data_IF_666700356631
#
_entry.id   IF_666700356631
#
_cell.length_a   1.000
_cell.length_b   1.000
_cell.length_c   1.000
_cell.angle_alpha   90.00
_cell.angle_beta   90.00
_cell.angle_gamma   90.00
#
_symmetry.space_group_name_H-M   'P 1'
#
loop_
_entity.id
_entity.type
_entity.pdbx_description
1 polymer ?
#
# COMPACT_ATOMS: atom_id res chain seq x y z
N UNK A 1 -6.00 -43.68 51.97
CA UNK A 1 -6.67 -43.30 50.67
C UNK A 1 -6.51 -42.07 49.93
N UNK A 2 -5.37 -42.14 48.89
CA UNK A 2 -4.86 -40.67 48.18
C UNK A 2 -5.72 -40.74 46.65
N UNK A 3 -6.75 -40.15 46.82
CA UNK A 3 -7.43 -39.68 45.55
C UNK A 3 -6.73 -38.93 44.02
N UNK A 4 -5.88 -39.55 43.51
CA UNK A 4 -5.56 -38.73 42.44
C UNK A 4 -6.66 -38.40 41.33
N UNK A 5 -6.33 -37.13 41.17
CA UNK A 5 -7.27 -36.40 40.40
C UNK A 5 -6.58 -36.63 39.37
N UNK A 6 -7.48 -37.32 38.01
CA UNK A 6 -6.76 -37.45 36.59
C UNK A 6 -7.73 -36.48 36.01
N UNK A 7 -6.82 -35.09 35.80
CA UNK A 7 -6.88 -34.02 35.08
C UNK A 7 -6.62 -34.34 33.77
N UNK A 8 -8.21 -34.32 32.69
CA UNK A 8 -8.43 -35.44 31.33
C UNK A 8 -7.58 -34.04 30.54
N UNK A 9 -6.91 -34.18 29.32
CA UNK A 9 -6.57 -33.41 28.11
C UNK A 9 -7.81 -32.33 28.38
N UNK A 10 -9.46 -32.28 27.98
CA UNK A 10 -10.00 -31.41 27.84
C UNK A 10 -9.63 -30.13 28.96
N UNK A 11 -9.80 -30.58 30.66
CA UNK A 11 -9.66 -29.67 31.51
C UNK A 11 -8.42 -28.56 31.30
N UNK A 12 -7.33 -29.08 30.46
CA UNK A 12 -6.29 -27.98 30.50
C UNK A 12 -6.64 -26.93 28.44
N UNK A 13 -7.76 -27.67 28.52
CA UNK A 13 -8.23 -26.78 27.03
C UNK A 13 -9.00 -25.48 27.85
N UNK A 14 -9.95 -26.10 28.55
CA UNK A 14 -10.88 -24.82 28.80
C UNK A 14 -10.19 -24.01 29.98
N UNK A 15 -9.16 -24.31 30.91
CA UNK A 15 -8.44 -23.38 31.27
C UNK A 15 -7.22 -22.51 30.73
N UNK A 16 -7.15 -22.79 29.81
CA UNK A 16 -6.44 -22.04 28.69
C UNK A 16 -7.33 -20.82 28.19
N UNK A 17 -7.33 -19.43 28.44
CA UNK A 17 -8.40 -18.45 27.72
C UNK A 17 -8.12 -18.69 26.03
N UNK A 18 -9.33 -18.20 25.21
CA UNK A 18 -9.42 -18.50 23.84
C UNK A 18 -8.00 -18.18 22.84
N UNK A 19 -7.48 -17.13 23.72
CA UNK A 19 -6.16 -17.02 22.68
C UNK A 19 -4.88 -17.73 23.09
N UNK A 20 -4.81 -18.63 24.28
CA UNK A 20 -3.85 -19.18 24.41
C UNK A 20 -3.98 -21.08 24.02
N UNK A 21 -4.63 -21.45 23.24
CA UNK A 21 -5.06 -22.64 22.66
C UNK A 21 -3.55 -22.56 21.33
N UNK A 22 -3.10 -23.90 21.19
CA UNK A 22 -2.12 -23.81 20.32
C UNK A 22 -2.94 -23.80 18.60
N UNK A 23 -2.14 -23.08 17.93
CA UNK A 23 -2.62 -23.05 16.29
C UNK A 23 -3.06 -24.06 15.48
N UNK A 24 -4.18 -24.68 15.77
CA UNK A 24 -4.61 -25.35 14.92
C UNK A 24 -4.95 -25.07 13.42
N UNK A 25 -4.46 -25.93 12.40
CA UNK A 25 -3.98 -26.25 11.21
C UNK A 25 -5.42 -25.28 10.43
N UNK A 26 -6.46 -25.80 10.89
CA UNK A 26 -7.91 -25.83 10.34
C UNK A 26 -7.96 -24.60 10.51
N UNK A 27 -7.91 -24.02 11.88
CA UNK A 27 -8.33 -22.30 12.23
C UNK A 27 -7.17 -21.49 11.47
N UNK A 28 -5.83 -21.67 11.45
CA UNK A 28 -5.29 -21.08 10.33
C UNK A 28 -5.67 -21.28 8.52
N UNK A 29 -5.93 -22.24 8.38
CA UNK A 29 -6.47 -22.28 6.66
C UNK A 29 -7.66 -21.27 6.86
N UNK A 30 -8.94 -21.04 7.81
CA UNK A 30 -10.05 -20.69 7.60
C UNK A 30 -9.94 -19.27 7.92
N UNK A 31 -8.93 -18.71 8.82
CA UNK A 31 -8.37 -17.32 8.46
C UNK A 31 -7.52 -16.74 7.25
N UNK A 32 -6.79 -17.30 6.77
CA UNK A 32 -5.74 -17.21 5.44
C UNK A 32 -7.35 -17.23 4.54
N UNK A 33 -7.76 -18.16 4.18
CA UNK A 33 -8.93 -18.42 3.44
C UNK A 33 -9.82 -16.52 3.65
N UNK A 34 -10.14 -16.41 4.68
CA UNK A 34 -11.20 -15.54 5.03
C UNK A 34 -10.07 -13.88 4.90
N UNK A 35 -8.75 -13.94 4.61
CA UNK A 35 -7.84 -12.74 4.33
C UNK A 35 -7.58 -12.92 3.03
N UNK A 36 -7.46 -14.03 2.03
CA UNK A 36 -7.64 -13.68 0.97
C UNK A 36 -8.92 -13.39 -0.02
N UNK A 37 -9.78 -13.67 0.99
CA UNK A 37 -11.41 -13.26 -0.23
C UNK A 37 -11.31 -11.86 0.35
N UNK A 38 -11.28 -11.23 1.17
CA UNK A 38 -11.02 -9.93 1.36
C UNK A 38 -10.34 -9.12 1.20
N UNK A 39 -9.21 -9.72 0.53
CA UNK A 39 -8.32 -8.91 0.03
C UNK A 39 -7.76 -8.32 -1.36
N UNK A 40 -8.61 -9.88 -2.19
CA UNK A 40 -8.91 -9.92 -3.45
C UNK A 40 -9.38 -8.54 -4.23
N UNK A 41 -10.37 -8.17 -3.21
CA UNK A 41 -10.98 -6.61 -3.70
C UNK A 41 -9.82 -5.40 -3.54
N UNK A 42 -9.07 -5.51 -2.34
CA UNK A 42 -7.72 -4.63 -2.26
C UNK A 42 -6.59 -4.73 -3.41
N UNK A 43 -5.81 -5.84 -4.07
CA UNK A 43 -5.11 -6.61 -4.89
C UNK A 43 -5.52 -6.06 -6.15
N UNK A 44 -7.28 -6.50 -6.77
CA UNK A 44 -7.21 -5.54 -8.17
C UNK A 44 -7.76 -3.83 -7.86
N UNK A 45 -8.18 -3.17 -6.89
CA UNK A 45 -7.75 -1.60 -7.19
C UNK A 45 -6.07 -1.34 -6.99
N UNK A 46 -5.20 -1.80 -6.23
CA UNK A 46 -3.89 -1.83 -6.50
C UNK A 46 -2.98 -2.24 -7.65
N UNK A 47 -3.94 -3.20 -8.20
CA UNK A 47 -3.26 -3.60 -9.54
C UNK A 47 -3.74 -2.50 -10.57
N UNK A 48 -4.95 -1.69 -10.09
CA UNK A 48 -5.25 -0.85 -11.32
C UNK A 48 -5.00 0.53 -10.97
N UNK A 49 -4.67 0.74 -9.87
CA UNK A 49 -3.69 1.79 -9.70
C UNK A 49 -2.31 1.77 -9.84
N UNK A 50 -1.15 0.77 -10.12
CA UNK A 50 -0.33 0.68 -10.03
C UNK A 50 0.20 0.54 -11.37
N UNK A 51 -0.50 0.14 -12.25
CA UNK A 51 -0.68 0.01 -13.83
C UNK A 51 -0.21 1.07 -14.17
N UNK A 52 -0.38 2.29 -13.49
CA UNK A 52 0.38 3.58 -14.15
C UNK A 52 1.35 4.17 -14.17
N UNK A 53 2.20 3.33 -13.02
CA UNK A 53 3.37 3.53 -12.52
C UNK A 53 4.35 2.38 -13.34
N UNK A 54 3.85 1.31 -12.99
CA UNK A 54 4.54 0.33 -14.41
C UNK A 54 4.78 0.64 -15.37
N UNK A 55 3.77 1.75 -16.05
CA UNK A 55 3.61 1.61 -17.63
C UNK A 55 4.00 3.02 -18.25
N UNK A 56 3.97 4.10 -17.28
CA UNK A 56 4.53 5.40 -17.24
C UNK A 56 6.19 5.66 -18.17
N UNK A 57 6.85 4.12 -18.03
CA UNK A 57 8.10 4.38 -19.14
C UNK A 57 7.54 4.67 -20.31
N UNK A 58 6.48 3.84 -20.93
CA UNK A 58 6.14 3.59 -22.11
C UNK A 58 5.01 4.84 -22.87
N UNK A 59 3.82 4.89 -21.94
CA UNK A 59 3.00 6.27 -22.52
C UNK A 59 3.34 7.58 -21.66
N UNK A 60 4.09 7.99 -21.54
CA UNK A 60 4.99 9.10 -21.00
C UNK A 60 4.79 10.23 -22.30
N UNK A 61 5.61 9.75 -22.83
CA UNK A 61 6.16 10.33 -24.14
C UNK A 61 5.00 10.88 -24.89
N UNK A 62 3.40 9.90 -25.24
CA UNK A 62 2.69 10.40 -25.95
C UNK A 62 1.97 11.48 -24.84
N UNK A 63 1.51 11.81 -24.20
CA UNK A 63 1.26 12.57 -23.02
C UNK A 63 2.03 13.67 -23.19
N UNK A 64 3.44 13.85 -22.72
CA UNK A 64 4.26 14.93 -22.72
C UNK A 64 5.00 14.83 -23.32
N UNK A 65 4.89 15.86 -24.50
CA UNK A 65 6.06 15.68 -26.11
C UNK A 65 7.18 16.73 -25.87
N UNK A 66 8.26 16.23 -24.67
CA UNK A 66 9.61 16.70 -24.33
C UNK A 66 10.31 16.21 -24.90
N UNK A 67 11.65 16.86 -25.31
CA UNK A 67 12.51 15.42 -26.18
C UNK A 67 13.41 14.90 -24.78
N UNK A 68 12.90 15.46 -23.67
CA UNK A 68 13.49 14.86 -22.61
C UNK A 68 13.13 13.88 -21.46
N UNK A 69 13.64 12.66 -21.43
CA UNK A 69 13.12 11.84 -20.83
C UNK A 69 12.43 11.93 -19.46
N UNK A 70 13.75 12.22 -18.62
CA UNK A 70 13.49 12.83 -16.88
C UNK A 70 12.46 13.65 -17.33
N UNK A 71 11.87 14.84 -17.79
CA UNK A 71 10.71 15.16 -17.75
C UNK A 71 9.53 14.83 -18.07
N UNK A 72 9.55 14.19 -19.10
CA UNK A 72 8.30 13.29 -19.34
C UNK A 72 7.70 12.08 -18.28
N UNK A 73 8.96 11.95 -17.60
CA UNK A 73 8.74 10.91 -16.42
C UNK A 73 8.28 11.62 -15.29
N UNK A 74 8.77 12.82 -15.04
CA UNK A 74 8.70 13.70 -13.79
C UNK A 74 7.38 14.61 -14.31
N UNK A 75 6.58 14.46 -15.38
CA UNK A 75 5.11 14.94 -15.48
C UNK A 75 4.23 13.83 -15.32
N UNK A 76 4.69 12.57 -15.70
CA UNK A 76 3.58 11.30 -15.36
C UNK A 76 3.47 11.41 -13.50
N UNK A 77 4.66 11.44 -13.03
CA UNK A 77 4.85 11.57 -11.52
C UNK A 77 4.03 12.82 -11.35
N UNK A 78 3.92 13.85 -11.15
CA UNK A 78 3.49 14.40 -10.79
C UNK A 78 2.08 13.89 -10.91
N UNK A 79 1.28 13.69 -11.91
CA UNK A 79 -0.35 13.18 -12.20
C UNK A 79 -0.36 12.04 -10.93
N UNK A 80 0.72 11.17 -11.47
CA UNK A 80 0.50 10.07 -10.09
C UNK A 80 -0.11 10.67 -8.87
N UNK A 81 1.30 11.94 -8.35
CA UNK A 81 1.23 12.38 -7.28
C UNK A 81 -0.04 13.19 -6.75
N UNK A 82 -0.95 13.34 -8.26
CA UNK A 82 -1.89 14.28 -7.43
C UNK A 82 -3.25 13.25 -7.20
N UNK A 83 -3.46 11.71 -7.98
CA UNK A 83 -3.91 10.35 -7.81
C UNK A 83 -4.04 10.59 -6.39
N UNK A 84 -2.85 10.69 -5.26
CA UNK A 84 -2.27 10.52 -4.09
C UNK A 84 -3.09 11.42 -3.02
N UNK A 85 -3.24 13.14 -3.54
CA UNK A 85 -3.29 13.87 -2.88
C UNK A 85 -4.87 13.81 -2.55
N UNK A 86 -5.56 13.48 -3.49
CA UNK A 86 -6.76 13.53 -3.74
C UNK A 86 -7.70 12.25 -2.87
N UNK A 87 -6.71 10.99 -1.70
CA UNK A 87 -7.38 10.25 -1.30
C UNK A 87 -7.78 10.43 -0.36
N UNK A 88 -7.39 11.35 0.90
CA UNK A 88 -7.96 12.11 2.00
C UNK A 88 -9.50 12.85 1.74
N UNK A 89 -9.54 12.56 0.78
CA UNK A 89 -10.79 13.42 0.27
C UNK A 89 -11.94 12.49 -0.27
N UNK A 90 -11.65 11.52 -0.84
CA UNK A 90 -12.26 10.54 -1.18
C UNK A 90 -12.63 9.45 0.49
N UNK A 91 -11.71 9.26 0.97
CA UNK A 91 -12.04 8.46 2.09
C UNK A 91 -12.71 9.36 3.30
N UNK A 92 -12.98 10.64 3.18
CA UNK A 92 -14.10 11.48 4.10
C UNK A 92 -15.30 11.48 2.84
N UNK A 93 -15.35 11.64 2.01
CA UNK A 93 -16.82 11.28 0.99
C UNK A 93 -17.24 9.74 0.70
N UNK A 94 -16.35 8.94 0.33
CA UNK A 94 -17.23 7.64 1.03
C UNK A 94 -17.62 7.27 2.28
N UNK A 95 -16.51 7.65 2.77
CA UNK A 95 -17.16 7.53 4.33
C UNK A 95 -18.43 7.93 4.89
N UNK A 96 -18.74 9.28 4.62
CA UNK A 96 -19.61 10.47 4.87
C UNK A 96 -21.11 9.12 3.66
N UNK A 97 -21.28 8.74 2.79
CA UNK A 97 -22.16 7.95 1.70
C UNK A 97 -22.32 6.75 2.58
N UNK A 98 -21.01 6.21 2.93
CA UNK A 98 -21.52 4.63 3.87
C UNK A 98 -22.15 5.01 5.13
N UNK A 99 -21.83 6.23 5.83
CA UNK A 99 -22.89 6.05 6.47
C UNK A 99 -24.61 6.72 6.31
N UNK A 100 -24.64 7.28 5.27
CA UNK A 100 -25.77 7.94 4.80
C UNK A 100 -26.79 7.01 3.73
N UNK A 101 -25.94 6.39 3.07
CA UNK A 101 -26.62 5.46 1.52
C UNK A 101 -26.38 4.02 2.44
N UNK A 102 -25.32 3.24 3.20
CA UNK A 102 -24.81 2.13 3.35
C UNK A 102 -23.35 2.12 2.56
N UNK A 103 -22.79 0.71 3.19
CA UNK A 103 -21.68 0.45 3.26
C UNK A 103 -21.58 -0.45 1.72
N UNK A 104 -22.67 -0.97 1.36
CA UNK A 104 -22.76 -1.91 -0.16
C UNK A 104 -22.54 -0.68 -1.27
N UNK A 105 -23.65 0.53 -1.18
CA UNK A 105 -23.42 1.77 -1.76
C UNK A 105 -22.29 2.25 -1.99
N UNK A 106 -21.16 2.29 -1.04
CA UNK A 106 -20.41 3.12 -0.82
C UNK A 106 -19.03 2.19 -1.67
N UNK A 107 -19.14 1.05 -1.40
CA UNK A 107 -18.22 0.27 -2.21
C UNK A 107 -18.58 -0.22 -3.75
N UNK A 108 -19.56 -0.01 -4.06
CA UNK A 108 -20.07 0.01 -5.59
C UNK A 108 -19.53 0.91 -6.38
N UNK A 109 -19.68 2.23 -5.65
CA UNK A 109 -19.34 3.58 -6.81
C UNK A 109 -18.06 3.50 -6.87
N UNK A 110 -17.13 3.23 -5.79
CA UNK A 110 -16.14 3.60 -5.36
C UNK A 110 -15.31 2.50 -6.80
N UNK A 111 -15.71 1.43 -6.74
CA UNK A 111 -15.38 0.31 -7.82
C UNK A 111 -16.14 0.95 -9.54
N UNK A 112 -16.98 1.89 -9.20
CA UNK A 112 -17.26 2.22 -11.07
C UNK A 112 -16.51 3.58 -11.22
N UNK A 113 -16.47 3.84 -10.03
CA UNK A 113 -15.13 5.05 -10.15
C UNK A 113 -13.73 4.91 -10.76
N UNK A 114 -12.90 4.24 -10.07
CA UNK A 114 -12.09 3.18 -10.52
C UNK A 114 -12.21 2.57 -12.03
N UNK A 115 -13.14 1.74 -12.25
CA UNK A 115 -13.18 1.38 -13.42
C UNK A 115 -13.33 2.55 -14.45
N UNK A 116 -14.09 3.71 -14.30
CA UNK A 116 -14.64 4.82 -15.32
C UNK A 116 -13.16 5.60 -15.42
N UNK A 117 -12.33 5.74 -14.44
CA UNK A 117 -10.86 6.13 -14.50
C UNK A 117 -9.83 5.70 -15.18
N UNK A 118 -9.72 4.02 -15.41
CA UNK A 118 -9.05 3.17 -16.25
C UNK A 118 -9.36 3.66 -17.73
N UNK A 119 -10.77 3.02 -17.65
CA UNK A 119 -11.44 3.16 -18.94
C UNK A 119 -10.94 4.91 -19.66
N UNK A 120 -10.81 5.85 -19.18
CA UNK A 120 -10.82 6.73 -19.29
C UNK A 120 -9.25 6.94 -19.89
N UNK A 121 -8.00 6.53 -19.11
CA UNK A 121 -6.84 6.39 -19.11
C UNK A 121 -6.70 5.49 -20.74
N UNK A 122 -7.48 4.13 -20.56
CA UNK A 122 -6.98 3.92 -21.95
C UNK A 122 -7.61 4.05 -23.04
N UNK A 123 -8.57 4.65 -23.17
CA UNK A 123 -9.18 5.58 -24.48
C UNK A 123 -8.47 6.88 -24.50
N UNK A 124 -8.18 7.41 -23.92
CA UNK A 124 -7.37 8.96 -23.82
C UNK A 124 -6.56 8.89 -25.43
N UNK A 125 -6.88 10.01 -25.77
CA UNK A 125 -6.44 10.20 -27.39
C UNK A 125 -4.96 11.10 -26.78
N UNK A 126 -3.65 11.21 -27.48
CA UNK A 126 -2.26 11.58 -27.02
C UNK A 126 -2.17 12.75 -27.55
N UNK A 127 -1.10 13.56 -26.98
CA UNK A 127 -0.74 14.98 -27.21
C UNK A 127 -1.03 15.28 -28.71
N UNK A 128 -0.36 14.63 -29.99
CA UNK A 128 -0.52 14.67 -31.27
C UNK A 128 -1.33 14.97 -31.90
N UNK A 129 -2.58 14.26 -30.84
CA UNK A 129 -4.42 14.28 -31.53
C UNK A 129 -5.59 15.36 -31.28
N UNK A 130 -4.82 15.71 -29.89
CA UNK A 130 -5.98 16.40 -29.16
C UNK A 130 -5.00 17.95 -28.08
N UNK A 131 -3.68 18.15 -28.83
CA UNK A 131 -2.71 18.80 -27.68
C UNK A 131 -2.83 18.81 -25.74
N UNK A 132 -3.04 19.65 -25.35
CA UNK A 132 -3.24 20.12 -24.37
C UNK A 132 -4.18 18.99 -23.44
N UNK A 133 -5.07 18.70 -23.90
CA UNK A 133 -6.15 17.91 -23.69
C UNK A 133 -5.64 16.59 -23.17
N UNK A 134 -4.93 16.13 -24.28
CA UNK A 134 -4.41 14.88 -23.32
C UNK A 134 -3.75 14.82 -22.20
N UNK A 135 -3.13 15.41 -21.46
CA UNK A 135 -3.11 15.52 -20.13
C UNK A 135 -3.90 16.30 -19.39
N UNK A 136 -4.62 17.22 -19.26
CA UNK A 136 -5.77 17.28 -18.66
C UNK A 136 -6.45 16.00 -18.57
N UNK A 137 -7.06 15.49 -19.53
CA UNK A 137 -7.81 14.26 -19.42
C UNK A 137 -6.99 12.70 -18.38
N UNK A 138 -5.85 13.04 -18.62
CA UNK A 138 -5.28 12.11 -17.80
C UNK A 138 -5.06 11.89 -16.16
N UNK A 139 -5.12 13.62 -15.81
CA UNK A 139 -5.34 14.45 -15.23
C UNK A 139 -6.31 13.52 -14.19
N UNK A 140 -7.52 14.61 -14.96
CA UNK A 140 -9.15 13.79 -14.28
C UNK A 140 -9.02 12.71 -14.09
N UNK A 141 -8.53 11.57 -15.06
CA UNK A 141 -9.02 10.13 -14.41
C UNK A 141 -7.89 10.18 -13.57
N UNK A 142 -6.48 10.41 -13.29
CA UNK A 142 -6.16 10.08 -11.84
C UNK A 142 -6.41 10.46 -10.64
N UNK A 143 -7.35 11.36 -10.69
CA UNK A 143 -8.39 12.25 -9.44
C UNK A 143 -9.26 11.51 -9.82
N UNK A 144 -10.07 11.33 -10.30
CA UNK A 144 -11.37 9.98 -9.77
C UNK A 144 -10.81 8.83 -9.88
N UNK A 145 -9.45 8.48 -10.12
CA UNK A 145 -9.07 6.85 -9.33
C UNK A 145 -8.94 7.23 -7.84
N UNK A 146 -7.84 8.21 -8.24
CA UNK A 146 -7.50 8.76 -6.33
C UNK A 146 -8.82 9.00 -5.57
N UNK A 147 -9.54 9.07 -5.62
CA UNK A 147 -10.93 9.47 -5.27
C UNK A 147 -11.17 8.48 -4.43
N UNK A 148 -11.53 7.26 -5.74
CA UNK A 148 -12.39 5.53 -5.49
C UNK A 148 -11.44 4.93 -4.60
N UNK A 149 -10.09 5.20 -4.23
CA UNK A 149 -9.27 4.37 -3.37
C UNK A 149 -9.02 4.61 -1.83
N UNK A 150 -9.67 6.53 -1.41
CA UNK A 150 -9.67 7.10 -0.52
C UNK A 150 -9.51 6.11 1.17
N UNK A 151 -10.89 5.61 0.92
CA UNK A 151 -11.75 4.96 1.95
C UNK A 151 -11.52 3.60 2.44
N UNK A 152 -10.33 2.47 1.24
CA UNK A 152 -10.06 1.14 1.54
C UNK A 152 -9.65 0.89 2.67
N UNK A 153 -8.10 1.13 2.92
CA UNK A 153 -6.69 1.08 3.07
C UNK A 153 -7.33 0.83 4.61
N UNK A 154 -8.14 1.89 5.72
CA UNK A 154 -8.19 2.36 7.07
C UNK A 154 -8.82 0.93 7.44
N UNK A 155 -10.33 0.97 6.26
CA UNK A 155 -11.10 -0.70 7.15
C UNK A 155 -10.41 -1.88 7.05
N UNK A 156 -9.55 -2.27 5.55
CA UNK A 156 -8.75 -3.42 5.31
C UNK A 156 -7.70 -3.31 5.94
N UNK A 157 -6.71 -2.71 7.06
CA UNK A 157 -6.30 -2.93 7.74
C UNK A 157 -6.49 -3.23 9.11
N UNK A 158 -7.94 -2.36 9.68
CA UNK A 158 -8.40 -2.92 11.09
C UNK A 158 -9.39 -4.00 10.99
N UNK A 159 -9.99 -4.54 9.54
CA UNK A 159 -9.74 -6.05 9.50
C UNK A 159 -9.29 -7.00 9.75
N UNK A 160 -8.28 -6.81 8.97
CA UNK A 160 -6.77 -8.03 9.17
C UNK A 160 -6.35 -8.08 10.97
N UNK A 161 -6.58 -6.55 11.35
CA UNK A 161 -5.83 -6.85 12.50
C UNK A 161 -7.20 -7.48 13.47
N UNK A 162 -8.27 -7.22 13.47
CA UNK A 162 -9.67 -7.60 14.94
C UNK A 162 -9.32 -8.97 14.35
N UNK A 163 -9.63 -9.96 13.36
CA UNK A 163 -9.37 -11.30 12.54
C UNK A 163 -8.37 -11.72 13.28
N UNK A 164 -7.49 -11.77 13.41
CA UNK A 164 -6.14 -11.75 13.77
C UNK A 164 -6.23 -12.51 15.42
N UNK A 165 -6.11 -13.64 15.67
CA UNK A 165 -5.73 -13.80 16.96
C UNK A 165 -4.74 -12.90 17.70
N UNK A 166 -4.60 -12.64 19.02
CA UNK A 166 -3.66 -11.49 19.64
C UNK A 166 -2.25 -12.28 19.70
N UNK A 167 -1.78 -13.27 19.68
CA UNK A 167 -0.77 -13.96 19.64
C UNK A 167 -0.10 -13.52 18.19
N UNK A 168 -1.04 -13.73 17.18
CA UNK A 168 -0.15 -13.88 15.59
C UNK A 168 -0.48 -12.58 15.01
N UNK A 169 -0.89 -11.64 15.17
CA UNK A 169 -1.88 -9.90 14.97
C UNK A 169 -0.40 -9.74 14.05
N UNK A 170 0.73 -9.42 13.92
CA UNK A 170 2.01 -9.22 12.90
C UNK A 170 2.09 -10.30 11.81
N UNK A 171 1.43 -11.31 11.91
CA UNK A 171 1.60 -12.28 11.00
C UNK A 171 0.52 -12.08 10.01
N UNK A 172 -0.79 -11.71 10.39
CA UNK A 172 -2.18 -11.65 9.96
C UNK A 172 -1.98 -10.65 9.32
N UNK A 173 -1.70 -9.35 9.95
CA UNK A 173 -1.99 -7.82 9.61
C UNK A 173 -0.62 -8.27 8.52
N UNK A 174 0.47 -8.42 7.86
CA UNK A 174 1.53 -8.11 7.16
C UNK A 174 0.65 -8.09 5.73
N UNK A 175 -0.11 -9.29 5.74
CA UNK A 175 -0.82 -9.77 4.41
C UNK A 175 -1.74 -8.51 3.75
N UNK A 176 -1.82 -7.29 4.79
CA UNK A 176 -2.28 -5.90 4.02
C UNK A 176 -0.99 -5.60 2.50
N UNK A 177 -0.17 -6.12 3.17
CA UNK A 177 1.14 -5.34 2.31
C UNK A 177 1.91 -6.35 1.33
N UNK A 178 1.24 -7.16 1.48
CA UNK A 178 1.14 -8.49 0.76
C UNK A 178 0.16 -8.82 -0.73
N UNK A 179 -1.09 -8.25 -0.29
CA UNK A 179 -1.71 -7.87 -1.46
C UNK A 179 -1.69 -6.50 -1.98
N UNK A 180 -0.98 -5.58 -1.51
CA UNK A 180 -0.52 -4.09 -2.12
C UNK A 180 0.60 -4.23 -2.79
N UNK A 181 1.67 -4.97 -2.17
CA UNK A 181 2.72 -5.02 -3.27
C UNK A 181 2.08 -6.32 -4.26
N UNK A 182 1.53 -7.56 -3.98
CA UNK A 182 0.87 -8.19 -4.98
C UNK A 182 0.23 -7.73 -6.09
N UNK A 183 -0.54 -6.46 -6.07
CA UNK A 183 -1.20 -5.67 -7.07
C UNK A 183 0.04 -5.02 -7.97
N UNK A 184 0.63 -4.30 -7.61
CA UNK A 184 2.08 -3.94 -8.34
C UNK A 184 2.71 -4.99 -9.01
N UNK A 185 2.82 -5.99 -8.19
CA UNK A 185 3.68 -7.23 -8.75
C UNK A 185 2.67 -7.79 -10.56
N UNK A 186 1.32 -7.59 -10.14
CA UNK A 186 0.75 -8.27 -11.40
C UNK A 186 0.49 -7.09 -12.36
N UNK A 187 0.30 -6.16 -12.04
CA UNK A 187 0.67 -5.04 -13.13
C UNK A 187 2.08 -5.16 -14.00
N UNK A 188 3.29 -5.73 -13.10
CA UNK A 188 4.83 -5.51 -14.05
C UNK A 188 4.60 -7.39 -14.38
N UNK A 189 3.39 -7.85 -13.57
CA UNK A 189 3.82 -9.48 -14.52
C UNK A 189 2.81 -9.17 -16.30
N UNK A 190 2.03 -8.45 -15.88
CA UNK A 190 0.84 -7.93 -17.49
C UNK A 190 2.11 -6.83 -18.44
N UNK A 191 2.63 -6.31 -17.47
CA UNK A 191 4.40 -5.59 -18.49
C UNK A 191 4.88 -6.53 -19.06
N UNK A 192 5.61 -7.88 -18.46
CA UNK A 192 6.03 -8.44 -18.96
C UNK A 192 6.00 -9.42 -19.92
N UNK A 193 4.54 -9.81 -19.75
CA UNK A 193 4.13 -10.79 -20.72
C UNK A 193 3.34 -10.19 -22.04
N UNK A 194 3.24 -8.44 -21.87
CA UNK A 194 3.49 -7.84 -23.44
C UNK A 194 4.95 -7.52 -23.78
N UNK A 195 5.84 -7.30 -22.88
CA UNK A 195 7.12 -7.34 -23.53
C UNK A 195 7.80 -8.62 -24.27
N UNK A 196 7.17 -9.64 -23.79
CA UNK A 196 8.05 -10.73 -23.94
C UNK A 196 7.72 -11.78 -25.08
N UNK A 197 6.35 -11.50 -24.99
CA UNK A 197 5.32 -12.74 -25.90
C UNK A 197 4.83 -11.98 -26.89
N UNK A 198 3.44 -10.58 -26.59
CA UNK A 198 2.81 -10.09 -27.42
C UNK A 198 3.07 -9.57 -27.71
N UNK A 199 4.08 -8.55 -27.35
CA UNK A 199 4.67 -6.84 -28.36
C UNK A 199 5.65 -6.62 -28.73
N UNK A 200 6.03 -6.18 -29.67
CA UNK A 200 7.14 -5.29 -29.95
C UNK A 200 7.39 -4.29 -29.07
N UNK A 201 9.01 -3.62 -28.74
CA UNK A 201 8.40 -2.47 -27.95
C UNK A 201 8.20 -1.39 -28.78
N UNK A 202 8.44 -0.95 -29.82
CA UNK A 202 7.33 0.07 -30.71
C UNK A 202 6.13 0.23 -30.49
N UNK A 203 5.32 -1.12 -30.88
CA UNK A 203 3.91 -1.62 -30.42
C UNK A 203 3.25 -0.81 -29.02
N UNK A 204 4.11 -1.45 -28.21
CA UNK A 204 3.69 -1.42 -26.47
C UNK A 204 4.05 0.19 -26.07
N UNK A 205 5.00 1.45 -26.22
CA UNK A 205 4.81 2.55 -26.91
C UNK A 205 3.57 3.16 -27.60
N UNK A 206 3.17 2.69 -29.05
CA UNK A 206 2.09 3.41 -29.61
C UNK A 206 1.05 2.98 -29.11
N UNK A 207 0.68 1.97 -28.73
CA UNK A 207 -0.33 1.64 -27.88
C UNK A 207 -0.81 0.36 -27.25
N UNK A 208 0.21 -0.27 -27.05
CA UNK A 208 0.43 -1.66 -26.16
C UNK A 208 -0.06 -1.14 -24.52
N UNK A 209 0.39 -0.27 -24.53
CA UNK A 209 0.10 0.84 -22.96
C UNK A 209 -1.44 0.98 -22.69
N UNK A 210 -1.77 0.83 -23.15
CA UNK A 210 -3.62 0.85 -23.09
C UNK A 210 -4.14 -0.08 -22.38
N UNK A 211 -3.28 -1.23 -23.21
CA UNK A 211 -4.10 -2.90 -22.46
C UNK A 211 -4.30 -3.19 -21.31
N UNK A 212 -2.93 -2.87 -19.98
CA UNK A 212 -3.52 -2.96 -18.82
C UNK A 212 -4.70 -2.35 -18.05
N UNK A 213 -5.06 -1.17 -19.04
CA UNK A 213 -5.95 -0.57 -18.05
C UNK A 213 -7.26 -0.67 -18.73
N UNK A 214 -7.41 -1.36 -19.70
CA UNK A 214 -8.79 -2.21 -20.16
C UNK A 214 -8.51 -3.73 -19.65
N UNK A 215 -7.86 -3.95 -19.10
CA UNK A 215 -7.71 -5.12 -17.87
C UNK A 215 -8.28 -4.38 -16.13
N UNK A 216 -7.75 -3.49 -16.15
CA UNK A 216 -8.63 -3.23 -15.00
C UNK A 216 -9.11 -2.71 -15.07
N UNK A 217 -10.01 -2.03 -15.67
CA UNK A 217 -11.27 -1.99 -15.91
C UNK A 217 -12.37 -3.03 -15.91
N UNK A 218 -11.87 -4.10 -16.67
CA UNK A 218 -12.82 -5.56 -16.68
C UNK A 218 -12.64 -6.02 -15.67
N UNK A 219 -11.08 -5.98 -14.53
CA UNK A 219 -11.48 -6.49 -13.38
C UNK A 219 -12.36 -5.97 -12.00
N UNK A 220 -12.45 -4.21 -12.40
CA UNK A 220 -12.99 -3.97 -11.64
C UNK A 220 -14.84 -4.33 -11.89
N UNK A 221 -15.49 -4.15 -12.98
CA UNK A 221 -16.13 -4.62 -13.33
C UNK A 221 -16.51 -6.35 -12.66
N UNK A 222 -15.55 -6.97 -12.72
CA UNK A 222 -15.93 -8.52 -11.95
C UNK A 222 -16.04 -8.15 -10.44
N UNK A 223 -15.43 -7.29 -9.84
CA UNK A 223 -15.20 -6.81 -8.72
C UNK A 223 -16.98 -5.83 -8.22
N UNK A 224 -17.43 -5.09 -9.24
CA UNK A 224 -19.01 -4.66 -8.54
C UNK A 224 -19.68 -5.74 -8.94
N UNK A 225 -19.35 -6.76 -9.90
CA UNK A 225 -21.03 -7.81 -9.70
C UNK A 225 -20.30 -9.01 -8.40
N UNK A 226 -19.16 -9.44 -7.71
CA UNK A 226 -19.14 -9.78 -6.88
C UNK A 226 -19.74 -9.08 -5.51
N UNK A 227 -19.46 -7.74 -5.57
CA UNK A 227 -20.06 -6.89 -4.67
C UNK A 227 -21.38 -6.55 -4.86
N UNK A 228 -22.35 -6.83 -5.57
CA UNK A 228 -23.92 -6.32 -5.95
C UNK A 228 -24.47 -7.77 -5.31
N UNK A 229 -24.13 -9.23 -5.00
CA UNK A 229 -24.42 -9.93 -3.87
C UNK A 229 -23.65 -9.53 -2.91
N UNK A 230 -23.04 -8.51 -2.23
CA UNK A 230 -23.01 -8.44 -0.60
C UNK A 230 -24.27 -7.93 0.15
N UNK A 231 -25.06 -8.35 1.45
CA UNK A 231 -26.25 -7.95 2.34
C UNK A 231 -24.86 -7.25 2.93
N UNK A 232 -26.13 -6.03 3.35
CA UNK A 232 -25.74 -4.90 4.41
C UNK A 232 -25.49 -5.05 5.47
N UNK A 233 -24.51 -4.65 6.34
CA UNK A 233 -24.13 -5.49 7.61
C UNK A 233 -25.14 -5.45 8.31
N UNK A 234 -25.57 -6.20 9.51
CA UNK A 234 -26.43 -6.35 10.29
C UNK A 234 -25.90 -5.13 11.59
N UNK A 235 -24.72 -4.97 11.63
CA UNK A 235 -24.04 -3.71 12.41
C UNK A 235 -24.34 -2.40 11.65
N UNK A 236 -24.75 -2.02 10.15
CA UNK A 236 -25.37 -1.07 9.79
C UNK A 236 -26.47 -1.03 9.92
N UNK A 237 -27.56 -2.18 9.94
CA UNK A 237 -28.73 -2.12 10.07
C UNK A 237 -29.42 -1.66 12.07
N UNK A 238 -28.52 -2.50 12.77
CA UNK A 238 -28.68 -2.10 13.92
C UNK A 238 -28.53 -0.50 14.35
N UNK A 239 -27.39 0.23 13.50
CA UNK A 239 -27.02 1.14 13.88
C UNK A 239 -28.16 2.49 13.13
N UNK A 240 -28.75 2.31 12.32
CA UNK A 240 -30.18 2.90 11.61
C UNK A 240 -31.14 2.93 12.96
N UNK A 241 -31.04 2.50 14.04
CA UNK A 241 -31.85 2.44 14.96
C UNK A 241 -31.82 2.86 16.59
N UNK A 242 -29.98 3.33 16.40
CA UNK A 242 -29.49 4.11 17.43
C UNK A 242 -29.18 5.24 17.05
N UNK A 243 -29.68 5.96 17.82
CA UNK A 243 -29.92 7.75 17.68
C UNK A 243 -28.50 8.07 17.57
N UNK A 244 -27.37 8.84 16.84
CA UNK A 244 -26.35 9.54 16.90
C UNK A 244 -24.85 9.00 17.17
N UNK A 245 -24.08 8.36 16.24
CA UNK A 245 -22.74 8.29 16.41
C UNK A 245 -22.38 9.55 16.53
N UNK A 246 -21.58 10.02 17.41
CA UNK A 246 -20.56 11.13 17.59
C UNK A 246 -19.87 11.23 16.18
N UNK A 247 -19.71 12.10 14.47
CA UNK A 247 -19.46 11.82 13.86
C UNK A 247 -17.78 11.55 14.06
N UNK A 248 -17.13 10.83 13.38
CA UNK A 248 -15.77 9.92 13.82
C UNK A 248 -14.81 10.58 13.58
N UNK A 249 -14.77 11.90 12.65
CA UNK A 249 -13.86 12.72 12.88
C UNK A 249 -13.74 13.70 14.05
N UNK A 250 -14.72 13.92 14.94
CA UNK A 250 -14.88 15.01 15.96
C UNK A 250 -13.91 13.78 16.98
N UNK A 251 -14.80 12.72 17.28
CA UNK A 251 -14.02 11.68 18.02
C UNK A 251 -12.71 11.85 17.99
N UNK A 252 -12.02 11.52 16.81
CA UNK A 252 -10.20 11.32 16.48
C UNK A 252 -9.81 12.49 16.97
N UNK A 253 -10.82 13.84 17.23
CA UNK A 253 -9.90 15.22 17.98
C UNK A 253 -9.47 14.73 19.51
N UNK A 254 -9.95 13.78 19.74
CA UNK A 254 -9.74 13.16 21.02
C UNK A 254 -8.62 12.43 21.64
N UNK A 255 -7.83 12.09 20.46
CA UNK A 255 -6.25 11.92 20.31
C UNK A 255 -5.55 12.04 19.02
N UNK A 256 -5.73 13.88 19.56
CA UNK A 256 -3.87 14.38 18.66
C UNK A 256 -2.57 13.67 18.68
N UNK A 257 -2.80 12.96 20.20
CA UNK A 257 -1.02 12.60 20.03
C UNK A 257 -0.96 10.69 19.24
N UNK A 258 -1.84 9.88 19.27
CA UNK A 258 -2.07 8.63 18.32
C UNK A 258 -1.95 9.38 16.89
N UNK A 259 -2.52 10.81 16.69
CA UNK A 259 -2.83 11.27 15.54
C UNK A 259 -1.39 11.37 14.78
N UNK A 260 -0.57 11.98 15.86
CA UNK A 260 1.12 12.66 15.20
C UNK A 260 1.95 11.10 15.03
N UNK A 261 1.69 10.28 15.90
CA UNK A 261 2.29 9.32 16.08
C UNK A 261 2.06 8.30 14.97
N UNK A 262 0.63 8.44 14.16
CA UNK A 262 0.54 8.00 13.15
C UNK A 262 1.82 8.22 11.66
N UNK A 263 1.67 9.58 11.92
CA UNK A 263 1.77 10.65 10.99
C UNK A 263 3.39 10.51 10.92
N UNK A 264 4.27 10.90 12.23
CA UNK A 264 5.43 10.53 12.28
C UNK A 264 5.92 9.26 11.74
N UNK A 265 5.45 7.61 12.30
CA UNK A 265 5.49 6.30 11.72
C UNK A 265 5.69 6.02 10.60
N UNK A 266 5.15 6.91 9.64
CA UNK A 266 4.53 6.19 8.57
C UNK A 266 5.48 7.44 7.60
N UNK A 267 5.34 8.42 7.78
CA UNK A 267 6.18 9.04 6.88
C UNK A 267 7.84 8.87 6.02
N UNK A 268 8.81 8.26 7.28
CA UNK A 268 10.03 7.69 6.28
C UNK A 268 8.99 6.46 5.95
N UNK A 269 9.09 5.63 6.69
CA UNK A 269 8.55 4.34 6.19
C UNK A 269 7.82 4.30 4.89
N UNK A 270 6.95 5.45 4.71
CA UNK A 270 6.23 5.32 3.17
C UNK A 270 6.97 5.78 1.51
N UNK A 271 7.76 7.05 2.65
CA UNK A 271 9.07 7.32 1.16
C UNK A 271 9.51 6.19 0.90
N UNK A 272 9.80 5.47 2.09
CA UNK A 272 11.00 4.18 1.64
C UNK A 272 10.62 3.67 0.46
N UNK A 273 9.19 2.90 1.42
CA UNK A 273 8.00 1.90 0.19
C UNK A 273 8.10 2.56 -0.92
N UNK A 274 7.59 3.76 -1.14
CA UNK A 274 7.32 4.24 -3.05
C UNK A 274 8.38 4.48 -3.63
N UNK A 275 9.74 4.47 -3.04
CA UNK A 275 11.29 4.65 -3.59
C UNK A 275 11.55 3.53 -4.07
N UNK A 276 10.78 2.07 -3.32
CA UNK A 276 11.27 0.91 -3.84
C UNK A 276 10.55 0.07 -4.65
N UNK A 277 9.46 0.70 -4.66
CA UNK A 277 8.14 -0.14 -5.64
C UNK A 277 7.90 0.85 -7.01
N UNK A 278 7.72 2.09 -6.92
CA UNK A 278 7.01 3.23 -8.10
C UNK A 278 8.32 3.61 -8.37
N UNK A 279 9.28 4.37 -8.06
CA UNK A 279 10.44 5.19 -8.54
C UNK A 279 11.81 4.63 -8.79
N UNK A 280 11.99 2.81 -8.37
CA UNK A 280 12.35 2.16 -8.46
C UNK A 280 12.88 2.08 -10.55
N UNK A 281 11.60 1.45 -10.82
CA UNK A 281 11.43 1.10 -12.38
C UNK A 281 12.28 2.00 -12.86
N UNK A 282 11.58 3.71 -12.86
CA UNK A 282 12.60 4.78 -13.51
C UNK A 282 13.88 4.88 -12.94
N UNK A 283 14.07 4.73 -11.86
CA UNK A 283 15.71 4.85 -11.23
C UNK A 283 16.66 3.36 -11.93
N UNK A 284 16.08 2.38 -12.17
CA UNK A 284 17.00 1.28 -13.05
C UNK A 284 17.06 1.73 -14.39
N UNK A 285 15.99 1.87 -15.09
CA UNK A 285 16.27 2.54 -16.37
C UNK A 285 16.55 4.16 -16.62
N UNK A 286 16.82 5.10 -16.22
CA UNK A 286 17.20 6.62 -16.31
C UNK A 286 18.81 6.34 -15.64
N UNK A 287 19.21 5.89 -14.22
CA UNK A 287 20.00 6.24 -13.85
C UNK A 287 21.15 5.39 -13.93
N UNK A 288 20.55 3.94 -13.68
CA UNK A 288 21.50 2.58 -13.85
C UNK A 288 21.69 2.59 -15.74
N UNK A 289 20.69 2.69 -16.29
CA UNK A 289 20.82 1.95 -17.33
C UNK A 289 20.48 0.98 -18.35
N UNK A 290 19.77 -0.08 -17.24
CA UNK A 290 19.44 -1.50 -17.69
C UNK A 290 18.12 -1.12 -18.90
N UNK A 291 17.97 -2.17 -19.55
CA UNK A 291 17.37 -1.97 -20.84
C UNK A 291 16.00 -2.33 -19.62
N UNK A 292 14.34 -1.97 -20.89
CA UNK A 292 13.18 -2.01 -20.18
C UNK A 292 12.86 -3.55 -20.02
N UNK A 293 13.62 -4.77 -20.52
CA UNK A 293 13.33 -5.85 -19.94
C UNK A 293 13.66 -6.00 -18.58
N UNK A 294 15.06 -6.13 -18.50
CA UNK A 294 16.08 -6.22 -17.19
C UNK A 294 15.43 -5.32 -16.05
N UNK A 295 15.17 -4.02 -16.36
CA UNK A 295 14.32 -3.00 -15.40
C UNK A 295 13.00 -3.93 -15.05
N UNK A 296 12.12 -4.25 -15.48
CA UNK A 296 11.14 -5.10 -15.20
C UNK A 296 11.29 -5.85 -14.53
N UNK A 297 12.31 -7.14 -14.91
CA UNK A 297 13.03 -8.31 -14.25
C UNK A 297 13.02 -8.06 -13.09
N UNK A 298 13.97 -7.19 -12.81
CA UNK A 298 14.76 -6.65 -11.50
C UNK A 298 13.55 -6.22 -10.24
N UNK A 299 12.61 -5.03 -11.23
CA UNK A 299 11.53 -4.63 -10.15
C UNK A 299 10.58 -6.22 -9.93
N UNK A 300 10.12 -6.84 -11.06
CA UNK A 300 9.43 -8.07 -10.64
C UNK A 300 9.73 -8.74 -9.97
N UNK A 301 10.99 -9.29 -9.79
CA UNK A 301 11.97 -9.97 -8.62
C UNK A 301 11.78 -9.88 -7.51
N UNK A 302 12.12 -8.16 -7.45
CA UNK A 302 12.47 -7.31 -6.10
C UNK A 302 11.12 -7.35 -5.69
N UNK A 303 9.80 -7.30 -5.86
CA UNK A 303 8.66 -7.72 -5.60
C UNK A 303 8.10 -8.73 -4.60
N UNK A 304 8.83 -9.94 -5.71
CA UNK A 304 8.38 -10.96 -5.36
C UNK A 304 8.73 -11.45 -3.71
N UNK A 305 9.99 -11.19 -3.52
CA UNK A 305 11.42 -11.14 -2.20
C UNK A 305 10.41 -10.36 -1.72
N UNK A 306 9.81 -8.99 -1.45
CA UNK A 306 9.63 -8.27 -0.64
C UNK A 306 8.27 -8.62 -0.19
N UNK A 307 7.66 -9.41 -1.00
CA UNK A 307 6.08 -10.31 -0.81
C UNK A 307 6.35 -11.41 0.11
N UNK A 308 7.24 -11.84 -0.02
CA UNK A 308 7.90 -13.40 1.19
C UNK A 308 8.49 -12.55 2.14
N UNK A 309 8.77 -11.87 2.51
CA UNK A 309 9.40 -11.45 3.90
C UNK A 309 8.20 -10.34 4.69
N UNK A 310 7.43 -9.85 4.59
CA UNK A 310 6.05 -9.41 5.15
C UNK A 310 5.64 -10.09 5.86
N UNK A 311 5.15 -11.24 5.85
CA UNK A 311 4.72 -12.68 6.39
C UNK A 311 6.07 -13.17 7.48
N UNK A 312 7.17 -12.97 6.93
CA UNK A 312 8.63 -13.37 8.03
C UNK A 312 8.41 -12.27 8.93
N UNK A 313 8.46 -11.27 8.33
CA UNK A 313 8.82 -10.25 9.62
C UNK A 313 8.14 -10.15 10.49
N UNK A 314 6.41 -9.87 9.86
CA UNK A 314 5.22 -9.78 10.63
C UNK A 314 5.01 -10.77 11.83
N UNK A 315 5.45 -12.45 11.47
CA UNK A 315 5.93 -13.15 12.59
C UNK A 315 6.74 -13.45 13.46
N UNK A 316 7.92 -12.26 13.13
CA UNK A 316 9.13 -11.66 13.82
C UNK A 316 8.62 -10.61 15.05
N UNK A 317 7.43 -10.02 14.48
CA UNK A 317 7.34 -8.80 15.54
C UNK A 317 6.65 -9.71 16.73
N UNK A 318 5.88 -10.45 16.31
CA UNK A 318 5.12 -11.09 17.36
C UNK A 318 5.79 -11.93 18.50
N UNK A 319 7.10 -12.55 18.11
CA UNK A 319 8.45 -12.85 18.94
C UNK A 319 8.86 -11.79 19.57
N UNK A 320 9.67 -10.38 19.19
CA UNK A 320 10.36 -9.82 19.32
C UNK A 320 9.29 -7.98 20.10
N UNK A 321 8.64 -8.14 19.43
CA UNK A 321 7.50 -6.66 19.88
C UNK A 321 8.08 -5.96 18.65
N UNK A 322 6.89 -4.93 17.98
CA UNK A 322 6.57 -4.17 17.71
C UNK A 322 7.63 -2.98 17.05
N UNK A 323 7.78 -2.47 18.12
CA UNK A 323 8.90 -1.40 18.62
C UNK A 323 10.28 -1.33 17.95
N UNK A 324 10.89 -2.53 18.32
CA UNK A 324 12.42 -3.35 17.57
C UNK A 324 12.53 -3.07 16.16
N UNK A 325 11.46 -3.97 15.54
CA UNK A 325 11.40 -4.00 14.20
C UNK A 325 11.02 -2.68 13.68
N UNK A 326 10.40 -1.87 13.59
CA UNK A 326 10.25 -0.34 13.49
C UNK A 326 11.98 0.53 13.93
N UNK A 327 12.81 0.46 15.42
CA UNK A 327 13.83 1.18 14.91
C UNK A 327 14.91 -0.06 14.22
N UNK A 328 14.99 -1.21 13.91
CA UNK A 328 15.85 -2.41 13.11
C UNK A 328 15.27 -1.04 11.89
N UNK A 329 14.21 -1.12 11.59
CA UNK A 329 14.32 -0.40 10.38
C UNK A 329 14.65 1.26 9.90
N UNK A 330 14.07 2.07 11.22
CA UNK A 330 14.98 3.26 11.42
C UNK A 330 16.43 3.54 11.12
N UNK A 331 17.05 2.62 11.92
CA UNK A 331 18.41 2.62 12.14
C UNK A 331 19.20 2.22 10.69
N UNK A 332 18.84 0.57 10.40
CA UNK A 332 19.52 0.77 8.96
C UNK A 332 19.16 1.17 8.04
N UNK A 333 17.81 2.28 7.86
CA UNK A 333 17.47 2.55 6.82
C UNK A 333 18.22 4.08 6.60
N UNK A 334 18.69 4.88 7.65
CA UNK A 334 19.60 5.94 7.90
C UNK A 334 20.71 6.00 7.89
N UNK A 335 21.40 4.44 8.54
CA UNK A 335 23.03 3.89 7.51
C UNK A 335 23.10 3.77 6.17
N UNK A 336 21.99 3.20 6.00
CA UNK A 336 22.01 2.13 4.44
C UNK A 336 21.57 2.83 3.24
N UNK A 337 20.68 3.75 3.52
CA UNK A 337 20.38 4.03 1.96
C UNK A 337 21.02 4.70 0.76
N UNK A 338 22.16 5.68 1.86
CA UNK A 338 23.14 6.60 0.65
C UNK A 338 23.96 5.59 0.11
N UNK A 339 24.24 4.59 0.92
CA UNK A 339 25.44 3.76 0.61
C UNK A 339 24.83 2.72 -0.65
N UNK A 340 23.21 2.64 -0.18
CA UNK A 340 22.69 1.52 -1.33
C UNK A 340 22.22 2.04 -2.35
N UNK A 341 21.79 3.22 -2.47
CA UNK A 341 21.44 3.61 -3.31
C UNK A 341 22.35 4.76 -4.47
N UNK A 342 23.85 4.70 -4.09
CA UNK A 342 25.17 5.44 -4.20
C UNK A 342 25.37 3.86 -4.57
N UNK A 343 25.63 3.06 -4.71
CA UNK A 343 26.35 1.37 -5.39
C UNK A 343 25.37 1.07 -6.37
N UNK A 344 24.35 1.24 -6.11
CA UNK A 344 23.24 0.63 -6.72
C UNK A 344 23.06 1.76 -8.20
N UNK A 345 23.49 3.37 -8.42
CA UNK A 345 23.65 4.16 -9.37
C UNK A 345 25.04 3.41 -10.20
N UNK A 346 26.09 2.64 -9.77
CA UNK A 346 27.33 2.48 -10.26
C UNK A 346 27.44 0.69 -10.70
N UNK A 347 25.83 0.03 -10.46
CA UNK A 347 26.13 -0.69 -10.60
C UNK A 347 25.99 -1.08 -11.92
N UNK A 348 26.88 -2.48 -12.10
CA UNK A 348 26.35 -2.85 -13.65
C UNK A 348 25.98 -4.28 -13.89
N UNK A 349 25.04 -4.23 -14.89
CA UNK A 349 24.09 -5.88 -14.47
C UNK A 349 22.88 -6.08 -13.58
N UNK A 350 21.66 -6.28 -14.23
CA UNK A 350 20.70 -6.77 -13.53
C UNK A 350 20.44 -7.61 -12.10
N UNK A 351 22.21 -8.72 -11.90
CA UNK A 351 21.75 -9.42 -10.73
C UNK A 351 22.20 -8.95 -9.85
N UNK A 352 23.50 -7.68 -9.83
CA UNK A 352 23.81 -6.95 -8.87
C UNK A 352 22.84 -6.05 -8.41
N UNK A 353 21.92 -5.48 -9.34
CA UNK A 353 20.59 -4.68 -8.85
C UNK A 353 19.69 -5.40 -8.26
N UNK A 354 19.50 -6.21 -8.44
CA UNK A 354 18.61 -7.24 -7.77
C UNK A 354 19.22 -7.62 -6.25
N UNK A 355 20.00 -7.64 -6.27
CA UNK A 355 20.73 -8.07 -4.62
C UNK A 355 20.73 -6.80 -4.01
N UNK A 356 21.29 -5.76 -4.39
CA UNK A 356 21.16 -4.25 -3.54
C UNK A 356 19.81 -3.75 -3.14
N UNK A 357 18.63 -4.07 -4.30
CA UNK A 357 17.37 -3.99 -4.09
C UNK A 357 16.88 -4.79 -3.01
N UNK A 358 17.09 -5.97 -3.45
CA UNK A 358 16.68 -7.03 -2.06
C UNK A 358 17.50 -6.86 -0.92
N UNK A 359 18.15 -6.45 -0.39
CA UNK A 359 18.98 -5.96 0.75
C UNK A 359 18.55 -4.45 1.22
N UNK A 360 17.71 -3.61 0.00
CA UNK A 360 16.92 -2.62 0.69
C UNK A 360 15.70 -2.73 1.32
N UNK A 361 14.98 -4.09 0.50
CA UNK A 361 13.92 -4.90 1.06
C UNK A 361 13.45 -5.60 2.51
N UNK A 362 14.73 -6.23 2.46
CA UNK A 362 15.40 -6.61 4.34
C UNK A 362 15.01 -5.65 5.33
N UNK A 363 15.50 -4.13 4.87
CA UNK A 363 15.50 -2.98 5.73
C UNK A 363 14.16 -2.52 5.46
N UNK A 364 13.10 -2.34 4.60
CA UNK A 364 12.00 -1.68 4.87
C UNK A 364 11.03 -2.51 5.04
N UNK A 365 11.01 -3.76 4.76
CA UNK A 365 10.03 -4.96 5.24
C UNK A 365 10.15 -4.78 6.88
N UNK A 366 11.18 -4.25 7.23
CA UNK A 366 10.89 -3.48 8.95
C UNK A 366 9.53 -2.56 9.42
N UNK A 367 9.50 -2.33 8.19
CA UNK A 367 8.55 -1.33 8.63
C UNK A 367 7.12 -1.66 8.27
N UNK A 368 7.03 -1.76 6.41
CA UNK A 368 6.20 -2.43 6.18
C UNK A 368 5.30 -3.60 6.47
N UNK A 369 5.48 -4.67 7.13
CA UNK A 369 5.11 -5.68 7.55
C UNK A 369 4.17 -5.56 8.64
N UNK A 370 4.66 -4.59 9.26
CA UNK A 370 3.81 -4.18 10.81
C UNK A 370 3.14 -2.78 10.93
N UNK A 371 3.24 -2.40 9.70
CA UNK A 371 2.85 -0.57 10.07
C UNK A 371 1.15 -0.71 9.95
N UNK A 372 0.49 -1.46 9.51
CA UNK A 372 -1.38 -1.50 9.68
C UNK A 372 -1.49 -2.00 10.75
N UNK A 373 -0.55 -3.15 11.85
CA UNK A 373 -0.72 -3.84 12.95
C UNK A 373 -0.76 -2.18 13.89
N UNK A 374 0.21 -1.86 14.36
CA UNK A 374 1.02 -0.86 14.80
C UNK A 374 -0.38 0.36 15.01
N UNK A 375 -0.59 0.92 13.86
CA UNK A 375 -1.58 1.61 14.12
C UNK A 375 -2.65 1.53 13.98
N UNK A 376 -3.34 0.35 14.02
CA UNK A 376 -4.59 -0.40 14.48
C UNK A 376 -4.56 -0.44 15.91
N UNK A 377 -3.06 -0.96 16.80
CA UNK A 377 -2.85 -0.77 18.05
C UNK A 377 -3.05 0.16 18.48
N UNK A 378 -2.81 1.75 18.04
CA UNK A 378 -2.92 2.65 19.28
C UNK A 378 -4.19 3.35 19.20
N UNK A 379 -5.28 2.83 18.33
CA UNK A 379 -6.80 3.35 18.54
C UNK A 379 -8.17 1.89 19.14
N UNK A 380 -8.21 2.92 20.10
CA UNK A 380 -9.66 1.62 20.60
C UNK A 380 -10.76 1.65 19.47
N UNK A 381 -11.81 1.23 19.58
CA UNK A 381 -12.47 0.19 18.94
C UNK A 381 -13.47 1.12 17.78
N UNK A 382 -13.78 2.28 18.58
CA UNK A 382 -14.80 3.17 18.25
C UNK A 382 -14.39 3.98 17.13
N UNK A 383 -13.09 4.44 17.11
CA UNK A 383 -12.55 5.49 16.23
C UNK A 383 -11.16 4.89 15.38
N UNK A 384 -10.98 3.24 15.43
CA UNK A 384 -9.94 2.67 14.93
C UNK A 384 -9.97 2.64 13.20
N UNK A 385 -10.78 2.59 12.81
CA UNK A 385 -11.17 2.90 11.14
C UNK A 385 -10.50 4.33 10.35
N UNK A 386 -11.10 5.36 11.46
CA UNK A 386 -10.71 6.64 11.11
C UNK A 386 -9.59 6.35 11.54
N UNK A 387 -8.80 6.48 12.57
CA UNK A 387 -7.32 6.98 13.15
C UNK A 387 -6.66 5.92 12.46
N UNK A 388 -6.86 4.85 12.06
CA UNK A 388 -5.51 4.53 11.11
C UNK A 388 -5.93 4.70 9.46
N UNK A 389 -7.14 5.46 8.97
CA UNK A 389 -7.43 5.46 7.55
C UNK A 389 -6.73 6.54 7.57
N UNK A 390 -7.09 7.90 8.08
CA UNK A 390 -6.99 8.95 7.40
C UNK A 390 -6.02 10.07 8.04
N UNK A 391 -5.19 9.18 8.91
CA UNK A 391 -3.67 10.25 9.43
C UNK A 391 -2.64 9.74 8.17
N UNK A 392 -3.05 7.98 8.09
CA UNK A 392 -2.34 7.44 6.85
C UNK A 392 -2.43 7.93 5.37
N UNK A 393 -3.77 8.46 5.27
CA UNK A 393 -3.78 8.76 3.79
C UNK A 393 -2.87 10.04 3.70
N UNK A 394 -3.70 10.65 4.27
CA UNK A 394 -2.64 12.16 4.84
C UNK A 394 -1.34 11.95 4.25
N UNK A 395 -0.86 11.49 5.59
CA UNK A 395 0.53 11.09 5.20
C UNK A 395 0.83 10.33 3.99
N UNK A 396 0.62 9.33 3.43
CA UNK A 396 1.38 8.45 2.09
C UNK A 396 0.97 9.82 1.00
N UNK A 397 -0.36 10.47 1.31
CA UNK A 397 -0.40 11.44 -0.28
C UNK A 397 0.80 12.67 -0.26
N UNK A 398 1.39 13.11 0.88
CA UNK A 398 2.45 14.06 0.83
C UNK A 398 3.61 13.14 0.68
N UNK A 399 4.06 12.14 1.50
CA UNK A 399 5.33 12.15 1.75
C UNK A 399 5.25 10.51 0.94
N UNK A 400 4.47 9.81 0.38
CA UNK A 400 4.65 8.70 -0.34
C UNK A 400 3.96 8.81 -2.03
N UNK A 401 3.21 9.71 -2.28
CA UNK A 401 2.91 9.79 -3.97
C UNK A 401 3.63 10.73 -3.97
N UNK A 402 4.16 11.60 -3.67
CA UNK A 402 5.14 12.54 -4.21
C UNK A 402 6.77 12.24 -4.01
N UNK A 403 7.26 11.03 -3.62
CA UNK A 403 8.23 10.42 -3.56
C UNK A 403 9.00 10.23 -4.93
N UNK A 404 8.30 9.51 -5.87
CA UNK A 404 8.79 9.37 -7.52
C UNK A 404 8.95 11.34 -8.15
N UNK A 405 8.34 11.94 -7.74
CA UNK A 405 7.68 13.55 -8.31
C UNK A 405 9.14 13.84 -7.71
N UNK A 406 10.03 14.36 -6.55
CA UNK A 406 10.59 14.44 -5.61
C UNK A 406 11.84 14.19 -6.40
N UNK A 407 12.18 12.90 -6.68
CA UNK A 407 13.11 12.00 -6.99
C UNK A 407 13.66 12.66 -8.00
N UNK A 408 12.65 12.97 -8.93
CA UNK A 408 12.61 13.18 -10.61
C UNK A 408 13.03 14.17 -10.46
N UNK A 409 12.03 15.32 -9.57
CA UNK A 409 12.80 17.06 -9.73
C UNK A 409 14.07 17.14 -9.31
N UNK A 410 15.01 16.42 -8.47
CA UNK A 410 16.30 16.21 -7.77
C UNK A 410 17.05 16.06 -9.23
N UNK A 411 16.62 15.10 -10.29
CA UNK A 411 17.44 14.05 -11.33
C UNK A 411 17.25 15.28 -12.46
N UNK A 412 16.30 15.67 -13.04
CA UNK A 412 16.10 16.68 -13.85
C UNK A 412 17.32 18.17 -12.97
N UNK A 413 17.40 18.57 -12.05
CA UNK A 413 18.16 19.48 -12.27
C UNK A 413 19.89 19.51 -11.65
N UNK A 414 19.91 17.93 -12.20
CA UNK A 414 21.42 17.20 -11.83
C UNK A 414 21.87 16.59 -10.58
N UNK A 415 20.93 16.89 -9.51
CA UNK A 415 21.39 16.36 -8.20
C UNK A 415 20.51 15.13 -7.26
N UNK A 416 20.43 14.21 -8.78
CA UNK A 416 19.74 13.02 -7.85
C UNK A 416 20.23 12.63 -6.37
N UNK A 417 21.71 12.97 -6.30
CA UNK A 417 21.77 12.26 -5.17
C UNK A 417 21.45 13.52 -3.60
N UNK A 418 20.78 14.67 -3.96
CA UNK A 418 19.62 14.67 -2.89
C UNK A 418 18.69 14.44 -2.42
N UNK A 419 17.78 13.52 -3.42
CA UNK A 419 16.74 12.66 -3.05
C UNK A 419 17.10 11.42 -1.79
N UNK A 420 18.63 11.13 -1.96
CA UNK A 420 19.15 10.24 -1.21
C UNK A 420 18.82 10.61 0.45
N UNK A 421 19.42 11.66 0.57
CA UNK A 421 19.99 12.72 1.73
C UNK A 421 18.31 13.06 2.53
N UNK A 422 17.48 13.35 0.96
CA UNK A 422 15.93 13.77 1.57
C UNK A 422 15.27 12.40 2.17
N UNK A 423 15.17 11.32 1.36
CA UNK A 423 14.67 10.21 2.17
C UNK A 423 15.22 9.41 3.50
N UNK A 424 16.83 9.80 3.73
CA UNK A 424 16.98 9.52 4.43
C UNK A 424 16.58 9.96 6.06
N UNK A 425 16.61 11.83 5.36
CA UNK A 425 16.40 12.69 6.41
C UNK A 425 14.44 11.68 7.19
N UNK A 426 13.78 11.58 6.18
CA UNK A 426 12.60 11.28 6.12
C UNK A 426 12.27 10.10 7.36
N UNK A 427 13.38 8.95 7.18
CA UNK A 427 13.56 7.88 8.21
C UNK A 427 14.07 7.88 9.02
N UNK A 428 15.11 8.88 9.32
CA UNK A 428 15.63 9.41 10.35
C UNK A 428 14.34 10.26 11.48
N UNK A 429 13.81 10.87 10.41
CA UNK A 429 12.45 11.58 11.58
C UNK A 429 11.54 10.91 11.98
N UNK A 430 11.31 9.48 11.04
CA UNK A 430 10.26 8.45 11.83
C UNK A 430 10.85 7.29 12.79
N UNK A 431 12.72 7.13 12.75
CA UNK A 431 13.48 6.68 13.79
C UNK A 431 13.35 7.28 14.96
N UNK A 432 13.42 8.89 14.94
CA UNK A 432 12.88 9.87 16.23
C UNK A 432 11.46 9.24 16.93
N UNK A 433 10.60 9.07 16.25
CA UNK A 433 9.18 8.85 16.29
C UNK A 433 9.18 7.42 17.20
N UNK A 434 9.72 6.14 16.76
CA UNK A 434 10.48 4.72 17.33
C UNK A 434 10.83 4.82 18.11
N UNK A 435 11.82 5.38 18.92
CA UNK A 435 12.64 5.65 19.46
C UNK A 435 11.34 5.91 20.95
N UNK A 436 11.07 6.89 20.72
CA UNK A 436 9.70 7.55 21.77
C UNK A 436 8.52 6.81 22.01
N UNK A 437 7.80 6.14 21.08
CA UNK A 437 6.87 5.92 20.75
C UNK A 437 6.87 4.28 21.83
N UNK A 438 5.70 4.12 22.61
CA UNK A 438 5.79 2.51 22.79
C UNK A 438 5.17 1.59 22.15
N UNK A 439 5.85 0.60 22.95
CA UNK A 439 5.52 -0.90 22.01
C UNK A 439 4.50 -1.39 22.27
N UNK A 440 3.65 -1.56 21.20
CA UNK A 440 2.00 -1.26 21.14
C UNK A 440 1.79 -2.50 21.05
N UNK A 441 2.34 -3.87 20.96
CA UNK A 441 2.23 -4.95 21.05
C UNK A 441 1.80 -5.23 22.85
N UNK A 442 2.69 -4.80 23.60
CA UNK A 442 2.43 -4.63 25.35
C UNK A 442 1.07 -3.68 25.54
N UNK A 443 1.02 -2.28 24.88
CA UNK A 443 0.31 -1.04 25.12
C UNK A 443 -1.00 -1.38 24.36
N UNK A 444 -1.40 -2.16 24.03
CA UNK A 444 -2.36 -2.20 23.01
C UNK A 444 -3.68 -1.39 23.19
N UNK A 445 -4.68 -0.73 22.44
CA UNK A 445 -5.28 -0.23 22.69
C UNK A 445 -7.10 -1.38 22.45
N UNK A 446 -6.48 -2.19 21.83
CA UNK A 446 -7.39 -3.18 21.24
C UNK A 446 -8.20 -3.94 22.53
N UNK A 447 -9.62 -3.66 22.62
CA UNK A 447 -10.04 -4.52 23.87
C UNK A 447 -10.25 -3.20 24.62
N UNK A 448 -10.08 -2.01 24.41
CA UNK A 448 -9.95 -1.37 25.82
C UNK A 448 -11.42 -0.71 25.40
N UNK A 449 -12.56 -0.53 25.81
CA UNK A 449 -13.87 0.47 25.66
C UNK A 449 -13.51 1.63 25.98
N UNK A 450 -14.05 2.78 25.29
CA UNK A 450 -13.51 3.87 25.52
C UNK A 450 -14.88 4.49 25.83
#
# INVERSE_FOLDING_TARGET
MTTTINVTEADHRDALGPDDAPLDLADVRRRLKAIFIGSVGNLVEWFDFYTYAAFALYFAGSFFPSGDAVAQQLNAAVLFAAGFLVRPFGGWMFGHLADHYGRRIALMLSVVLMCFGSLMIAVTPTYASIGIGAPILLAAARIIQGLSLGGEYGTSATYLTEVADRRHRGFYSSFQYVTLIGGQLCALLVLLALQKVFLTADELRAWGWRIPFFIGAGLAIIAAVMRRNLHETDDFNAAKTLARRESSLKALLKYPRDVLLVVGLTAGGTAAFYTYTTYMQKFLKLSVGLTDNQTTMVTAGSLIFAMILQPIYGAISDRIGRKWLLIGFGVSGVLFTIPLLTTLQNVKGPLAAFLLIAAAWMIVSGYTSINAVVKAELFPTSVRATGVGLPYALTVSIFGGTADSVALSFKSIGHEQWFYYYLTGMIAISLLVYLFMRDTKKDTAIGRHA
#
